data_IF_373472749682
#
_entry.id   IF_373472749682
#
_cell.length_a   1.000
_cell.length_b   1.000
_cell.length_c   1.000
_cell.angle_alpha   90.00
_cell.angle_beta   90.00
_cell.angle_gamma   90.00
#
_symmetry.space_group_name_H-M   'P 1'
#
loop_
_entity.id
_entity.type
_entity.pdbx_description
1 polymer ?
#
# COMPACT_ATOMS: atom_id res chain seq x y z
N UNK A 1 -71.49 1.61 1.26
CA UNK A 1 -70.92 2.84 1.83
C UNK A 1 -69.51 2.47 2.28
N UNK A 2 -68.33 3.58 2.10
CA UNK A 2 -67.04 3.08 2.37
C UNK A 2 -67.08 3.68 3.64
N UNK A 3 -66.81 3.11 4.73
CA UNK A 3 -66.27 3.43 5.86
C UNK A 3 -65.16 4.65 5.98
N UNK A 4 -65.62 5.56 5.67
CA UNK A 4 -63.98 6.93 5.51
C UNK A 4 -63.16 6.78 6.60
N UNK A 5 -63.72 6.45 7.80
CA UNK A 5 -62.63 5.89 9.07
C UNK A 5 -62.05 4.77 9.09
N UNK A 6 -62.45 4.18 8.02
CA UNK A 6 -60.94 2.81 7.54
C UNK A 6 -60.41 3.02 6.23
N UNK A 7 -60.90 4.23 5.83
CA UNK A 7 -60.06 4.63 4.49
C UNK A 7 -59.05 5.39 5.15
N UNK A 8 -58.74 5.89 6.34
CA UNK A 8 -58.00 7.06 6.84
C UNK A 8 -57.07 6.08 7.55
N UNK A 9 -57.45 4.90 8.00
CA UNK A 9 -56.54 4.06 8.75
C UNK A 9 -56.12 2.87 8.16
N UNK A 10 -56.22 2.66 7.25
CA UNK A 10 -55.45 1.69 5.90
C UNK A 10 -54.89 3.28 5.38
N UNK A 11 -54.73 4.13 4.67
CA UNK A 11 -54.30 5.32 4.27
C UNK A 11 -52.96 5.53 5.28
N UNK A 12 -52.59 5.72 6.78
CA UNK A 12 -51.93 5.96 7.46
C UNK A 12 -51.29 4.37 7.57
N UNK A 13 -51.07 3.57 7.93
CA UNK A 13 -51.16 2.37 8.30
C UNK A 13 -50.17 2.03 6.59
N UNK A 14 -50.58 2.34 5.71
CA UNK A 14 -49.85 2.55 4.53
C UNK A 14 -48.82 3.08 3.58
N UNK A 15 -49.14 4.48 4.79
CA UNK A 15 -47.44 5.80 4.64
C UNK A 15 -46.60 5.34 5.55
N UNK A 16 -47.07 4.33 6.96
CA UNK A 16 -45.64 3.61 8.22
C UNK A 16 -45.37 2.86 7.19
N UNK A 17 -45.63 1.92 6.65
CA UNK A 17 -45.17 0.63 5.92
C UNK A 17 -43.92 1.35 4.80
N UNK A 18 -44.76 2.29 4.27
CA UNK A 18 -43.58 3.16 2.90
C UNK A 18 -42.45 3.69 3.69
N UNK A 19 -42.69 4.24 4.87
CA UNK A 19 -41.67 5.18 5.47
C UNK A 19 -40.64 3.57 6.61
N UNK A 20 -41.01 2.98 6.44
CA UNK A 20 -40.10 1.62 6.89
C UNK A 20 -39.20 1.11 5.93
N UNK A 21 -40.14 1.10 5.01
CA UNK A 21 -39.39 0.62 3.74
C UNK A 21 -38.16 1.63 3.08
N UNK A 22 -38.57 2.68 3.01
CA UNK A 22 -37.92 3.59 2.94
C UNK A 22 -36.24 3.68 3.85
N UNK A 23 -36.69 3.58 5.06
CA UNK A 23 -35.87 3.58 6.49
C UNK A 23 -34.55 2.53 5.77
N UNK A 24 -35.08 1.20 5.70
CA UNK A 24 -34.47 0.47 5.82
C UNK A 24 -33.31 0.24 4.09
N UNK A 25 -34.35 0.78 3.24
CA UNK A 25 -33.62 1.17 2.04
C UNK A 25 -32.02 1.82 2.01
N UNK A 26 -32.61 3.07 2.54
CA UNK A 26 -31.31 4.17 2.64
C UNK A 26 -30.59 3.53 3.77
N UNK A 27 -30.97 2.91 4.95
CA UNK A 27 -29.33 2.13 5.42
C UNK A 27 -29.21 0.99 4.96
N UNK A 28 -29.28 0.24 4.00
CA UNK A 28 -29.13 -0.63 2.76
C UNK A 28 -27.72 0.01 2.48
N UNK A 29 -28.19 1.28 1.77
CA UNK A 29 -27.27 2.12 0.83
C UNK A 29 -26.03 2.15 1.39
N UNK A 30 -25.33 1.89 2.97
CA UNK A 30 -24.18 2.25 3.20
C UNK A 30 -23.41 1.01 3.67
N UNK A 31 -22.14 1.27 3.62
CA UNK A 31 -21.18 0.46 4.15
C UNK A 31 -20.38 0.88 5.19
N UNK A 32 -19.74 0.20 5.87
CA UNK A 32 -19.49 0.67 6.94
C UNK A 32 -17.55 0.91 6.72
N UNK A 33 -16.35 2.05 6.82
CA UNK A 33 -15.16 1.65 6.46
C UNK A 33 -14.55 2.01 7.91
N UNK A 34 -12.86 1.23 7.68
CA UNK A 34 -12.25 1.41 8.70
C UNK A 34 -10.41 1.92 8.21
N UNK A 35 -10.30 2.93 7.89
CA UNK A 35 -8.86 3.03 7.87
C UNK A 35 -7.91 3.71 8.82
N UNK A 36 -6.76 2.76 9.16
CA UNK A 36 -5.99 3.06 9.60
C UNK A 36 -4.77 3.94 8.98
N UNK A 37 -4.56 5.09 9.03
CA UNK A 37 -3.03 5.39 8.74
C UNK A 37 -1.63 5.52 9.81
N UNK A 38 -0.42 5.28 9.48
CA UNK A 38 0.78 5.94 10.31
C UNK A 38 0.76 7.10 10.54
N UNK A 39 1.08 7.18 11.66
CA UNK A 39 1.23 8.59 12.34
C UNK A 39 2.16 10.14 12.06
N UNK A 40 1.59 11.15 11.61
CA UNK A 40 1.62 12.32 11.08
C UNK A 40 1.43 12.01 9.65
N UNK A 41 0.38 10.80 8.79
CA UNK A 41 0.24 10.73 7.45
C UNK A 41 -1.25 11.71 7.29
N UNK A 42 -1.71 12.45 6.75
CA UNK A 42 -2.84 12.87 6.22
C UNK A 42 -3.60 12.36 5.31
N UNK A 43 -4.64 12.23 5.02
CA UNK A 43 -5.52 11.48 3.94
C UNK A 43 -6.93 12.30 3.74
N UNK A 44 -7.04 12.30 2.68
CA UNK A 44 -8.36 12.58 1.48
C UNK A 44 -9.27 11.43 1.46
N UNK A 45 -10.32 11.22 1.38
CA UNK A 45 -11.49 10.17 0.47
C UNK A 45 -12.50 10.92 -0.38
N UNK A 46 -12.10 10.67 -1.83
CA UNK A 46 -13.06 11.27 -2.84
C UNK A 46 -13.69 10.10 -3.49
N UNK A 47 -14.80 10.17 -4.23
CA UNK A 47 -15.47 9.38 -4.82
C UNK A 47 -14.96 9.52 -6.32
N UNK A 48 -14.78 8.14 -6.69
CA UNK A 48 -14.09 7.52 -8.05
C UNK A 48 -15.32 8.11 -9.13
N UNK A 49 -14.72 9.21 -9.82
CA UNK A 49 -15.53 9.25 -10.66
C UNK A 49 -14.93 9.22 -12.40
N UNK A 50 -14.97 8.18 -12.67
CA UNK A 50 -14.47 7.44 -14.17
C UNK A 50 -13.27 8.01 -14.36
N UNK A 51 -12.42 7.72 -15.64
CA UNK A 51 -11.46 7.65 -16.32
C UNK A 51 -10.55 9.44 -16.25
N UNK A 52 -11.18 10.69 -15.99
CA UNK A 52 -10.69 12.01 -16.50
C UNK A 52 -11.31 12.88 -14.78
N UNK A 53 -10.33 13.49 -14.15
CA UNK A 53 -10.62 14.47 -13.27
C UNK A 53 -9.10 14.63 -12.71
N UNK A 54 -8.15 15.32 -13.28
CA UNK A 54 -7.30 16.43 -12.88
C UNK A 54 -7.53 17.06 -11.93
N UNK A 55 -7.21 16.91 -10.57
CA UNK A 55 -6.73 17.60 -9.22
C UNK A 55 -8.17 18.87 -8.93
N UNK A 56 -9.71 18.92 -8.99
CA UNK A 56 -10.44 19.59 -8.67
C UNK A 56 -10.54 19.16 -7.35
N UNK A 57 -9.82 20.14 -6.24
CA UNK A 57 -10.11 19.78 -4.95
C UNK A 57 -11.44 20.01 -4.21
N UNK A 58 -12.31 20.41 -4.94
CA UNK A 58 -12.88 20.45 -4.17
C UNK A 58 -14.84 19.42 -3.61
N UNK A 59 -13.79 18.21 -3.91
CA UNK A 59 -14.78 17.21 -3.37
C UNK A 59 -15.14 16.01 -2.70
N UNK A 60 -14.08 16.29 -1.71
CA UNK A 60 -13.68 15.52 -0.77
C UNK A 60 -14.96 15.04 0.66
N UNK A 61 -14.87 13.61 0.25
CA UNK A 61 -16.05 13.07 1.20
C UNK A 61 -15.51 13.00 2.63
N UNK A 62 -14.43 12.91 2.68
CA UNK A 62 -13.42 12.87 3.87
C UNK A 62 -12.76 13.54 4.18
N UNK A 63 -11.87 14.28 5.12
CA UNK A 63 -10.44 14.41 5.28
C UNK A 63 -10.08 14.03 6.80
N UNK A 64 -8.53 13.75 6.98
CA UNK A 64 -8.36 12.84 8.67
C UNK A 64 -7.23 12.76 8.53
N UNK A 65 -6.70 12.82 9.68
CA UNK A 65 -5.21 12.55 10.11
C UNK A 65 -4.79 11.34 11.09
N UNK A 66 -5.46 10.90 11.19
CA UNK A 66 -6.15 9.64 12.17
C UNK A 66 -6.22 8.66 11.36
N UNK A 67 -6.99 7.23 12.16
CA UNK A 67 -8.19 6.32 12.11
C UNK A 67 -9.18 7.52 11.80
N UNK A 68 -9.57 6.97 10.35
CA UNK A 68 -11.08 6.98 10.23
C UNK A 68 -12.54 5.64 10.36
N UNK A 69 -13.28 6.08 10.70
CA UNK A 69 -14.38 5.24 10.89
C UNK A 69 -15.56 5.71 10.65
N UNK A 70 -16.47 5.08 9.53
CA UNK A 70 -17.55 5.94 9.36
C UNK A 70 -18.51 4.72 8.55
N UNK A 71 -19.81 5.29 8.15
CA UNK A 71 -20.41 4.55 6.70
C UNK A 71 -20.95 5.54 5.66
N UNK A 72 -20.02 5.06 4.54
CA UNK A 72 -19.96 5.82 3.28
C UNK A 72 -21.06 5.07 2.40
N UNK A 73 -21.88 5.65 1.37
CA UNK A 73 -22.56 5.14 0.43
C UNK A 73 -22.05 3.82 -0.22
N UNK A 74 -22.46 2.85 -0.89
CA UNK A 74 -22.06 2.24 -1.30
C UNK A 74 -21.84 2.73 -2.53
N UNK A 75 -20.15 2.87 -3.30
CA UNK A 75 -19.41 3.42 -4.19
C UNK A 75 -18.21 2.58 -4.08
N UNK A 76 -17.74 3.42 -5.38
CA UNK A 76 -15.75 3.22 -5.52
C UNK A 76 -15.74 4.89 -5.28
N UNK A 77 -14.29 4.88 -4.54
CA UNK A 77 -13.68 5.98 -3.78
C UNK A 77 -12.08 5.69 -4.21
N UNK A 78 -11.44 6.80 -3.82
CA UNK A 78 -10.20 6.99 -4.31
C UNK A 78 -9.31 7.70 -2.56
N UNK A 79 -8.63 6.96 -1.81
CA UNK A 79 -8.31 7.25 -0.88
C UNK A 79 -6.79 8.05 -0.96
N UNK A 80 -6.34 9.41 -1.38
CA UNK A 80 -5.14 9.88 -1.28
C UNK A 80 -4.53 10.41 -0.22
N UNK A 81 -3.62 10.13 -0.04
CA UNK A 81 -2.53 10.58 1.32
C UNK A 81 -1.48 11.63 0.95
N UNK A 82 -1.18 12.55 2.02
CA UNK A 82 0.07 13.47 1.43
C UNK A 82 1.46 13.05 2.15
N UNK A 83 2.00 12.96 1.12
CA UNK A 83 3.36 12.52 1.18
C UNK A 83 3.93 13.94 2.37
N UNK A 84 4.80 12.62 3.33
CA UNK A 84 5.08 13.71 4.64
C UNK A 84 7.06 13.45 4.27
N UNK A 85 7.42 14.07 5.50
CA UNK A 85 9.39 14.20 5.39
C UNK A 85 9.58 12.55 5.59
N UNK A 86 8.64 11.89 6.12
CA UNK A 86 8.54 10.19 6.81
C UNK A 86 8.28 9.19 5.69
N UNK A 87 7.32 10.10 4.49
CA UNK A 87 6.35 8.96 3.98
C UNK A 87 6.24 9.31 2.32
N UNK A 88 6.04 8.20 1.60
CA UNK A 88 5.93 8.90 0.54
C UNK A 88 4.05 9.10 -0.28
N UNK A 89 3.46 9.77 -0.71
CA UNK A 89 2.03 10.01 -0.93
C UNK A 89 1.70 9.07 -2.30
N UNK A 90 0.61 8.18 -1.57
CA UNK A 90 -0.42 7.13 -2.02
C UNK A 90 -1.51 7.80 -2.09
N UNK A 91 -1.96 6.98 -3.41
CA UNK A 91 -3.62 7.11 -4.35
C UNK A 91 -4.19 5.02 -3.93
N UNK A 92 -5.08 5.05 -3.13
CA UNK A 92 -5.72 3.48 -3.65
C UNK A 92 -7.12 3.69 -3.62
N UNK A 93 -7.45 2.93 -4.12
CA UNK A 93 -8.97 2.88 -4.99
C UNK A 93 -9.49 1.55 -3.87
N UNK A 94 -10.70 1.72 -3.57
CA UNK A 94 -11.54 0.90 -2.72
C UNK A 94 -13.17 1.00 -3.20
N UNK A 95 -13.93 -0.18 -2.97
CA UNK A 95 -14.96 0.12 -3.58
C UNK A 95 -16.07 -0.48 -2.10
N UNK A 96 -16.88 0.31 -1.21
CA UNK A 96 -18.10 0.01 -0.47
C UNK A 96 -19.09 -0.56 -0.89
N UNK A 97 -19.07 -2.04 -0.18
CA UNK A 97 -20.39 -2.40 -0.58
C UNK A 97 -21.15 -3.15 0.12
N UNK A 98 -21.61 -4.29 0.48
CA UNK A 98 -22.01 -4.67 1.60
C UNK A 98 -21.44 -5.32 2.81
N UNK A 99 -20.53 -5.54 2.67
CA UNK A 99 -19.16 -5.88 3.49
C UNK A 99 -18.24 -4.55 4.22
N UNK A 100 -17.94 -4.96 5.55
CA UNK A 100 -17.01 -3.53 5.98
C UNK A 100 -15.76 -3.54 4.93
N UNK A 101 -14.90 -2.69 5.14
CA UNK A 101 -14.26 -2.27 4.47
C UNK A 101 -12.62 -1.97 5.52
N UNK A 102 -11.92 -2.77 5.49
CA UNK A 102 -10.80 -2.37 6.49
C UNK A 102 -9.69 -2.23 5.66
N UNK A 103 -8.79 -0.68 6.20
CA UNK A 103 -7.80 -0.52 4.84
C UNK A 103 -6.42 -0.06 6.24
N UNK A 104 -5.42 -1.05 6.30
CA UNK A 104 -4.21 -0.69 6.99
C UNK A 104 -3.61 0.00 6.66
N UNK A 105 -3.21 1.37 6.18
CA UNK A 105 -2.38 1.95 5.46
C UNK A 105 -1.18 1.42 5.42
N UNK A 106 0.32 1.17 4.78
CA UNK A 106 1.23 0.80 5.17
C UNK A 106 2.12 1.69 4.00
N UNK A 107 2.37 3.26 4.41
CA UNK A 107 3.09 3.70 2.83
C UNK A 107 4.55 3.71 2.71
N UNK A 108 4.89 3.83 1.91
CA UNK A 108 6.71 3.63 1.44
C UNK A 108 6.94 4.54 2.31
N UNK A 109 8.20 4.75 2.85
CA UNK A 109 8.90 5.72 2.91
C UNK A 109 9.83 6.45 1.78
N UNK A 110 9.94 7.57 2.33
CA UNK A 110 10.50 8.67 1.36
C UNK A 110 12.04 8.16 0.86
N UNK A 111 12.56 8.54 0.04
CA UNK A 111 14.38 8.40 -0.35
C UNK A 111 14.96 8.77 0.45
N UNK A 112 14.69 9.99 0.99
CA UNK A 112 15.71 10.69 2.73
C UNK A 112 15.73 9.74 3.53
N UNK A 113 14.59 9.16 4.58
CA UNK A 113 14.24 8.48 5.06
C UNK A 113 14.93 7.29 5.06
N UNK A 114 14.27 6.26 3.67
CA UNK A 114 15.56 5.02 3.47
C UNK A 114 16.99 4.81 3.27
N UNK A 115 17.34 6.26 3.12
CA UNK A 115 19.09 6.69 3.04
C UNK A 115 19.48 6.29 4.77
N UNK A 116 18.51 7.15 5.13
CA UNK A 116 19.13 7.18 6.62
C UNK A 116 19.09 5.51 7.49
N UNK A 117 17.73 5.14 7.12
CA UNK A 117 18.01 3.79 7.19
C UNK A 117 18.46 2.78 6.80
N UNK A 118 19.54 3.17 5.57
CA UNK A 118 20.12 2.12 5.12
C UNK A 118 21.64 2.32 5.94
N UNK A 119 21.93 3.86 6.21
CA UNK A 119 23.39 4.23 6.73
C UNK A 119 23.29 3.63 8.31
N UNK A 120 22.35 3.18 8.20
CA UNK A 120 22.46 2.22 10.47
C UNK A 120 22.22 1.13 10.19
N UNK A 121 21.31 0.30 9.02
CA UNK A 121 21.60 -0.95 8.55
C UNK A 121 22.35 -1.66 7.86
N UNK A 122 23.17 -0.40 7.08
CA UNK A 122 24.14 -1.19 5.91
C UNK A 122 25.08 -2.68 6.48
N UNK A 123 26.00 -2.43 7.97
CA UNK A 123 26.59 -3.59 8.45
C UNK A 123 26.22 -4.93 8.40
N UNK A 124 24.80 -4.72 9.19
CA UNK A 124 23.87 -5.95 9.02
C UNK A 124 23.73 -6.58 7.80
N UNK A 125 23.47 -6.09 7.00
CA UNK A 125 23.45 -6.42 5.76
C UNK A 125 24.33 -6.54 4.69
N UNK A 126 25.78 -6.14 5.54
CA UNK A 126 26.88 -6.69 4.02
C UNK A 126 27.27 -8.47 5.16
N UNK A 127 26.39 -8.20 6.46
CA UNK A 127 27.36 -9.41 7.33
C UNK A 127 26.48 -10.49 7.03
N UNK A 128 24.96 -10.25 6.74
CA UNK A 128 24.30 -11.78 6.51
C UNK A 128 24.28 -11.79 4.78
N UNK A 129 24.86 -10.62 4.15
CA UNK A 129 25.61 -11.01 2.38
C UNK A 129 26.74 -12.66 2.86
N UNK A 130 27.76 -11.70 3.70
CA UNK A 130 28.68 -12.54 3.66
C UNK A 130 28.82 -14.56 4.42
N UNK A 131 27.47 -13.94 5.49
CA UNK A 131 27.53 -15.14 5.63
C UNK A 131 26.64 -16.58 5.01
N UNK A 132 25.91 -15.98 3.89
CA UNK A 132 25.19 -16.64 3.00
C UNK A 132 26.16 -16.70 1.43
N UNK A 133 27.02 -16.17 1.42
CA UNK A 133 28.43 -15.90 0.34
C UNK A 133 29.21 -15.80 1.36
N UNK A 134 30.44 -16.84 1.87
CA UNK A 134 31.56 -16.14 2.09
C UNK A 134 32.57 -16.14 0.40
N UNK A 135 32.70 -16.54 0.00
CA UNK A 135 33.47 -16.65 -1.40
C UNK A 135 33.52 -15.74 -2.44
N UNK A 136 32.13 -14.82 -2.36
CA UNK A 136 32.27 -13.84 -3.55
C UNK A 136 32.60 -12.75 -3.25
N UNK A 137 32.80 -12.10 -1.91
CA UNK A 137 34.13 -11.10 -1.81
C UNK A 137 35.48 -11.37 -2.46
N UNK A 138 35.93 -12.31 -2.56
CA UNK A 138 36.86 -12.50 -3.35
C UNK A 138 37.10 -12.17 -4.74
N UNK A 139 36.09 -12.06 -5.55
CA UNK A 139 35.50 -11.78 -7.03
C UNK A 139 34.96 -10.97 -7.42
N UNK A 140 34.25 -10.36 -6.44
CA UNK A 140 33.21 -9.15 -6.77
C UNK A 140 32.90 -8.29 -4.71
N UNK A 141 32.69 -7.23 -5.88
CA UNK A 141 32.55 -5.81 -4.77
C UNK A 141 31.50 -5.20 -4.72
N UNK A 142 31.30 -5.13 -3.30
CA UNK A 142 29.92 -4.81 -3.47
C UNK A 142 29.78 -3.10 -3.62
N UNK A 143 29.13 -2.15 -4.26
CA UNK A 143 29.52 -1.22 -4.39
C UNK A 143 28.45 -0.28 -4.24
N UNK A 144 27.10 -0.98 -4.39
CA UNK A 144 25.79 0.35 -3.96
C UNK A 144 25.04 -0.94 -3.81
N UNK A 145 23.87 -0.21 -2.89
CA UNK A 145 22.59 -0.54 -2.63
C UNK A 145 21.57 0.51 -2.23
N UNK A 146 20.45 -0.11 -2.30
CA UNK A 146 19.36 1.11 -1.87
C UNK A 146 18.14 0.01 -0.81
N UNK A 147 17.39 0.65 0.10
CA UNK A 147 16.48 0.15 0.53
C UNK A 147 15.08 0.13 -0.26
N UNK A 148 13.82 -0.18 -0.08
CA UNK A 148 12.54 -0.18 -0.36
C UNK A 148 11.70 -0.33 0.44
N UNK A 149 10.46 0.46 -0.01
CA UNK A 149 9.31 0.21 0.45
C UNK A 149 9.24 0.54 2.23
N UNK A 150 9.03 0.05 2.87
CA UNK A 150 9.26 0.57 4.39
C UNK A 150 10.74 0.11 5.05
N UNK A 151 11.83 0.32 4.28
CA UNK A 151 13.18 -0.13 4.89
C UNK A 151 13.26 -1.53 4.98
N UNK A 152 12.08 -2.45 4.89
CA UNK A 152 12.35 -3.52 4.48
C UNK A 152 13.10 -4.66 3.68
N UNK A 153 12.92 -3.82 2.92
CA UNK A 153 13.72 -4.87 1.82
C UNK A 153 15.02 -3.96 0.78
N UNK A 154 16.09 -4.34 0.73
CA UNK A 154 17.18 -3.74 -0.09
C UNK A 154 17.81 -4.75 -1.34
N UNK A 155 18.08 -3.90 -2.32
CA UNK A 155 18.49 -4.73 -3.27
C UNK A 155 20.16 -4.10 -3.32
N UNK A 156 20.79 -5.07 -4.05
CA UNK A 156 22.26 -4.94 -4.02
C UNK A 156 22.51 -4.88 -5.01
N UNK A 157 24.00 -4.35 -5.50
CA UNK A 157 24.68 -4.21 -6.72
C UNK A 157 26.35 -5.23 -6.71
N UNK A 158 26.43 -6.11 -6.88
CA UNK A 158 28.28 -6.84 -7.01
C UNK A 158 28.70 -6.64 -8.55
N UNK A 159 29.59 -5.56 -7.93
CA UNK A 159 30.59 -5.65 -9.10
C UNK A 159 32.04 -6.42 -9.34
N UNK A 160 32.15 -7.19 -9.98
CA UNK A 160 33.13 -7.95 -10.67
C UNK A 160 34.36 -7.23 -10.06
N UNK A 161 35.62 -8.02 -10.12
CA UNK A 161 37.12 -7.38 -9.92
C UNK A 161 37.19 -7.57 -11.26
N UNK A 162 37.03 -8.55 -12.45
CA UNK A 162 37.30 -8.85 -13.62
C UNK A 162 36.19 -8.39 -14.67
N UNK A 163 35.86 -7.03 -15.03
CA UNK A 163 34.96 -6.55 -15.30
C UNK A 163 34.98 -7.16 -16.85
N UNK A 164 35.80 -7.13 -17.82
CA UNK A 164 36.17 -7.88 -19.16
C UNK A 164 35.42 -9.07 -19.20
N UNK A 165 35.27 -10.43 -18.28
CA UNK A 165 34.94 -11.57 -17.96
C UNK A 165 33.71 -11.68 -17.49
N UNK A 166 33.47 -11.26 -16.36
CA UNK A 166 32.17 -11.47 -15.41
C UNK A 166 31.58 -9.91 -15.71
N UNK A 167 30.21 -11.01 -15.89
CA UNK A 167 29.15 -9.90 -15.76
C UNK A 167 28.76 -9.19 -14.29
N UNK A 168 28.04 -7.98 -14.12
CA UNK A 168 27.43 -7.52 -12.69
C UNK A 168 26.54 -8.38 -12.10
N UNK A 169 26.14 -8.44 -11.05
CA UNK A 169 25.15 -9.49 -10.03
C UNK A 169 24.17 -8.56 -9.37
N UNK A 170 23.40 -8.91 -9.02
CA UNK A 170 22.65 -8.46 -8.28
C UNK A 170 21.94 -9.28 -7.20
N UNK A 171 21.86 -8.30 -5.74
CA UNK A 171 21.20 -9.73 -4.73
C UNK A 171 19.49 -8.70 -3.90
N UNK A 172 18.66 -9.58 -4.13
CA UNK A 172 17.59 -8.25 -2.97
C UNK A 172 18.19 -9.46 -1.75
N UNK A 173 17.47 -8.48 -0.51
CA UNK A 173 17.68 -9.14 1.01
C UNK A 173 16.31 -8.35 1.43
N UNK A 174 15.99 -9.42 2.25
CA UNK A 174 14.29 -9.07 3.04
C UNK A 174 14.50 -9.01 4.89
N UNK A 175 14.14 -8.00 5.20
CA UNK A 175 14.64 -8.11 6.88
C UNK A 175 13.40 -9.26 7.59
N UNK A 176 13.44 -10.21 7.78
CA UNK A 176 12.65 -10.88 8.66
C UNK A 176 12.75 -10.87 10.26
N UNK A 177 11.99 -10.51 10.76
CA UNK A 177 11.79 -10.77 12.13
C UNK A 177 13.09 -10.11 12.79
N UNK A 178 13.66 -9.18 12.43
CA UNK A 178 14.72 -8.38 12.50
C UNK A 178 15.82 -8.81 12.26
N UNK A 179 15.93 -9.33 11.51
CA UNK A 179 17.42 -10.25 11.43
C UNK A 179 17.25 -9.62 9.30
N UNK A 180 18.05 -9.36 8.64
CA UNK A 180 18.56 -9.60 7.01
C UNK A 180 18.17 -11.01 6.33
N UNK A 181 17.85 -11.49 6.05
CA UNK A 181 17.93 -12.53 5.03
C UNK A 181 17.95 -12.47 3.87
N UNK A 182 19.28 -12.89 2.28
CA UNK A 182 19.49 -12.96 0.73
C UNK A 182 18.21 -14.07 0.48
N UNK A 183 17.74 -13.24 -0.46
CA UNK A 183 16.52 -13.84 -0.88
C UNK A 183 17.02 -14.37 -2.35
N UNK A 184 17.34 -13.52 -3.01
CA UNK A 184 18.17 -14.41 -4.34
C UNK A 184 19.20 -15.30 -4.03
N UNK A 185 19.29 -16.33 -4.08
CA UNK A 185 20.23 -17.58 -3.73
C UNK A 185 20.32 -18.43 -5.29
N UNK A 186 21.22 -17.90 -6.14
CA UNK A 186 22.28 -17.21 -5.90
C UNK A 186 22.37 -15.80 -6.49
N UNK A 187 23.05 -14.65 -6.19
CA UNK A 187 22.90 -13.07 -6.96
C UNK A 187 23.01 -13.38 -8.09
N UNK A 188 21.83 -12.57 -9.30
CA UNK A 188 21.83 -12.95 -10.81
C UNK A 188 21.88 -11.30 -10.98
N UNK A 189 22.25 -11.32 -12.55
CA UNK A 189 22.30 -10.18 -13.54
C UNK A 189 21.25 -10.06 -13.30
N UNK A 190 20.07 -10.37 -13.68
CA UNK A 190 18.89 -9.85 -13.63
C UNK A 190 17.68 -10.72 -12.77
N UNK A 191 17.20 -9.81 -11.76
CA UNK A 191 16.34 -10.22 -10.59
C UNK A 191 14.82 -10.51 -11.76
N UNK A 192 14.08 -12.02 -11.26
CA UNK A 192 12.79 -11.85 -12.45
C UNK A 192 11.71 -12.34 -11.07
N UNK A 193 11.10 -11.54 -11.76
CA UNK A 193 9.76 -12.06 -10.47
C UNK A 193 9.01 -13.79 -10.33
N UNK A 194 9.01 -14.01 -11.56
CA UNK A 194 8.98 -15.15 -12.13
C UNK A 194 9.67 -16.53 -10.75
N UNK A 195 10.90 -16.29 -11.08
CA UNK A 195 11.62 -16.84 -10.00
C UNK A 195 11.36 -16.70 -8.88
N UNK A 196 11.61 -15.38 -8.00
CA UNK A 196 11.35 -14.55 -7.02
C UNK A 196 9.80 -14.09 -6.78
N UNK A 197 8.61 -15.03 -6.34
CA UNK A 197 7.09 -14.05 -6.49
C UNK A 197 7.03 -14.36 -5.19
N UNK A 198 7.73 -14.32 -4.31
CA UNK A 198 7.83 -13.18 -3.14
C UNK A 198 8.10 -11.58 -2.88
N UNK A 199 9.03 -11.44 -4.07
CA UNK A 199 9.55 -9.98 -4.19
C UNK A 199 8.43 -9.22 -4.93
N UNK A 200 8.09 -8.35 -4.51
CA UNK A 200 7.40 -6.98 -4.73
C UNK A 200 7.41 -6.74 -5.92
N UNK A 201 6.60 -6.62 -7.13
CA UNK A 201 7.32 -6.61 -8.48
C UNK A 201 8.05 -5.28 -9.02
N UNK A 202 7.52 -4.20 -8.17
CA UNK A 202 7.96 -2.81 -7.86
C UNK A 202 9.67 -3.04 -7.22
N UNK A 203 9.88 -3.95 -5.91
CA UNK A 203 11.20 -3.93 -5.90
C UNK A 203 11.90 -4.61 -6.95
N UNK A 204 12.01 -5.87 -7.54
CA UNK A 204 12.04 -6.40 -8.55
C UNK A 204 12.59 -5.20 -10.03
N UNK A 205 11.99 -4.37 -10.45
CA UNK A 205 11.84 -3.55 -11.36
C UNK A 205 12.89 -2.58 -10.57
N UNK A 206 13.03 -2.04 -9.53
CA UNK A 206 13.93 -1.21 -8.88
C UNK A 206 15.46 -1.73 -8.83
N UNK A 207 15.56 -2.95 -8.34
CA UNK A 207 16.72 -3.68 -8.46
C UNK A 207 17.55 -3.93 -9.90
N UNK A 208 16.72 -4.23 -10.47
CA UNK A 208 17.34 -4.41 -12.01
C UNK A 208 17.53 -2.92 -12.63
N UNK A 209 16.98 -1.72 -11.95
CA UNK A 209 17.61 -0.41 -12.18
C UNK A 209 18.81 0.41 -11.63
N UNK A 210 19.36 -0.36 -10.57
CA UNK A 210 20.68 -0.34 -9.87
C UNK A 210 21.65 -0.32 -10.75
#
# INVERSE_FOLDING_TARGET
>A
MINIKRLLLFGSLFAVIIGIAIFFWYRGSFGNVQITLPSGVSAKIIVAQGEHRDGDEDGAVATFSDSYSDNLRKSFYTLITQGTSEYEGETLDFEVSSNPVIINLTPDYTEEKLDTLLSSSHTEIIEAFKADFPTIPEEYTLVSGRLFGQGDWYGGTLIPSDQLNKDILRFVANRRSGTWVIVTKPPQIIVSSVLHPEIPKDIVRGVNKL
#
